data_IF_191045647184
#
_entry.id   IF_191045647184
#
_cell.length_a   1.000
_cell.length_b   1.000
_cell.length_c   1.000
_cell.angle_alpha   90.00
_cell.angle_beta   90.00
_cell.angle_gamma   90.00
#
_symmetry.space_group_name_H-M   'P 1'
#
loop_
_entity.id
_entity.type
_entity.pdbx_description
1 polymer ?
#
# COMPACT_ATOMS: atom_id res chain seq x y z
N UNK A 1 0.91 -26.70 17.12
CA UNK A 1 1.51 -26.21 16.24
C UNK A 1 1.03 -25.64 14.85
N UNK A 2 0.29 -24.81 14.67
CA UNK A 2 -0.31 -24.44 13.21
C UNK A 2 0.07 -24.43 12.18
N UNK A 3 0.63 -25.29 10.96
CA UNK A 3 0.35 -25.70 10.12
C UNK A 3 -0.27 -24.27 9.21
N UNK A 4 0.66 -23.20 9.15
CA UNK A 4 0.26 -21.88 8.21
C UNK A 4 0.21 -22.28 6.71
N UNK A 5 -0.75 -22.30 5.56
CA UNK A 5 -0.72 -23.12 4.23
C UNK A 5 0.27 -22.56 3.41
N UNK A 6 1.27 -22.41 3.07
CA UNK A 6 2.38 -21.64 2.67
C UNK A 6 2.74 -20.35 2.66
N UNK A 7 1.53 -19.59 3.81
CA UNK A 7 1.34 -18.17 3.48
C UNK A 7 2.61 -17.21 4.87
N UNK A 8 3.45 -18.12 5.55
CA UNK A 8 4.11 -17.05 6.41
C UNK A 8 4.61 -16.06 5.34
N UNK A 9 5.05 -15.53 4.48
CA UNK A 9 5.33 -14.79 3.40
C UNK A 9 4.62 -13.21 4.05
N UNK A 10 3.18 -13.65 4.34
CA UNK A 10 2.20 -12.35 4.17
C UNK A 10 2.12 -12.14 5.60
N UNK A 11 2.57 -10.95 6.04
CA UNK A 11 2.61 -10.08 7.03
C UNK A 11 0.93 -10.22 7.78
N UNK A 12 0.06 -9.84 7.10
CA UNK A 12 -1.15 -10.21 7.59
C UNK A 12 -1.43 -10.90 7.98
N UNK A 13 -1.13 -12.13 7.86
CA UNK A 13 -2.20 -13.43 8.01
C UNK A 13 -0.86 -14.01 8.77
N UNK A 14 0.00 -13.32 9.46
CA UNK A 14 0.45 -14.11 10.50
C UNK A 14 -0.13 -13.50 12.20
N UNK A 15 0.06 -15.44 12.73
CA UNK A 15 -0.16 -14.98 14.06
C UNK A 15 0.14 -14.00 14.79
N UNK A 16 -0.57 -13.66 16.30
CA UNK A 16 0.40 -12.47 17.41
C UNK A 16 1.97 -13.36 17.76
N UNK A 17 2.52 -12.79 17.69
CA UNK A 17 4.00 -13.31 18.67
C UNK A 17 4.88 -12.43 17.88
N UNK A 18 6.39 -13.32 18.36
CA UNK A 18 7.54 -11.93 17.88
C UNK A 18 8.09 -11.41 16.57
N UNK A 19 7.86 -12.68 15.68
CA UNK A 19 7.43 -12.90 14.47
C UNK A 19 6.85 -11.53 13.46
N UNK A 20 5.19 -11.76 14.38
CA UNK A 20 4.68 -9.98 14.03
C UNK A 20 4.86 -9.21 14.78
N UNK A 21 5.58 -8.77 15.56
CA UNK A 21 5.60 -7.93 16.02
C UNK A 21 7.16 -6.73 15.20
N UNK A 22 7.51 -8.09 14.94
CA UNK A 22 9.03 -7.48 13.94
C UNK A 22 8.52 -7.05 12.93
N UNK A 23 7.67 -7.70 12.31
CA UNK A 23 7.53 -6.97 10.54
C UNK A 23 6.43 -6.03 11.07
N UNK A 24 5.59 -5.52 12.06
CA UNK A 24 4.81 -4.09 12.68
C UNK A 24 5.60 -3.34 12.77
N UNK A 25 6.92 -3.44 13.32
CA UNK A 25 7.98 -2.59 13.44
C UNK A 25 8.42 -1.83 12.20
N UNK A 26 9.06 -3.12 11.07
CA UNK A 26 9.38 -2.52 10.42
C UNK A 26 8.28 -1.84 9.08
N UNK A 27 7.23 -2.28 8.75
CA UNK A 27 6.41 -1.50 8.39
C UNK A 27 6.13 -0.13 8.70
N UNK A 28 5.71 -0.16 10.10
CA UNK A 28 5.60 1.32 10.87
C UNK A 28 6.69 2.19 10.45
N UNK A 29 7.89 1.79 10.36
CA UNK A 29 8.95 2.65 10.19
C UNK A 29 9.06 3.73 9.08
N UNK A 30 8.21 3.14 8.11
CA UNK A 30 7.58 3.64 6.42
C UNK A 30 6.67 3.75 6.60
N UNK A 31 5.19 3.40 7.06
CA UNK A 31 3.89 3.76 7.13
C UNK A 31 3.06 4.29 8.41
N UNK A 32 4.12 4.62 9.29
CA UNK A 32 3.67 5.27 10.47
C UNK A 32 2.61 7.00 10.29
N UNK A 33 1.67 6.79 10.92
CA UNK A 33 0.94 8.45 10.41
C UNK A 33 1.27 9.75 10.20
N UNK A 34 2.38 10.44 10.66
CA UNK A 34 3.34 11.20 10.49
C UNK A 34 4.05 11.02 9.04
N UNK A 35 4.03 10.11 8.50
CA UNK A 35 4.67 9.91 6.47
C UNK A 35 3.28 10.10 5.79
N UNK A 36 2.19 10.65 6.28
CA UNK A 36 0.91 11.17 5.57
C UNK A 36 1.03 12.27 4.63
N UNK A 37 2.02 13.19 5.66
CA UNK A 37 2.60 14.72 5.20
C UNK A 37 3.25 14.61 3.91
N UNK A 38 4.71 13.82 4.15
CA UNK A 38 5.32 13.29 2.76
C UNK A 38 4.74 13.05 1.52
N UNK A 39 3.28 12.20 1.89
CA UNK A 39 2.67 11.03 0.49
C UNK A 39 1.47 11.86 -0.14
N UNK A 40 1.09 12.69 0.53
CA UNK A 40 -0.34 13.17 0.33
C UNK A 40 0.25 14.38 -0.93
N UNK A 41 1.10 15.27 -0.88
CA UNK A 41 1.22 15.90 -1.95
C UNK A 41 1.38 15.33 -3.43
N UNK A 42 2.40 13.37 -3.35
CA UNK A 42 2.61 12.72 -4.39
C UNK A 42 1.22 12.46 -5.00
N UNK A 43 0.64 11.93 -3.49
CA UNK A 43 -0.55 11.02 -3.98
C UNK A 43 -1.72 11.94 -4.86
N UNK A 44 -1.99 13.16 -4.42
CA UNK A 44 -2.90 14.37 -4.65
C UNK A 44 -2.20 14.73 -6.51
N UNK A 45 -1.25 15.01 -6.55
CA UNK A 45 -0.50 15.08 -7.94
C UNK A 45 -0.66 14.01 -8.90
N UNK A 46 -0.83 12.56 -8.37
CA UNK A 46 -1.10 11.95 -9.37
C UNK A 46 -2.45 11.28 -9.66
N UNK A 47 -3.32 11.81 -8.58
CA UNK A 47 -4.69 11.69 -8.67
C UNK A 47 -5.25 12.80 -9.29
N UNK A 48 -4.93 14.41 -9.51
CA UNK A 48 -5.34 15.36 -10.22
C UNK A 48 -4.49 14.66 -11.91
N UNK A 49 -4.07 14.04 -12.28
CA UNK A 49 -3.46 13.29 -13.60
C UNK A 49 -4.00 12.64 -13.61
N UNK A 50 -4.49 11.74 -13.41
CA UNK A 50 -5.62 10.42 -13.59
C UNK A 50 -6.69 11.13 -13.66
N UNK A 51 -7.22 12.02 -12.87
CA UNK A 51 -8.52 12.34 -13.18
C UNK A 51 -8.74 13.10 -14.48
N UNK A 52 -7.80 14.13 -15.20
CA UNK A 52 -7.16 14.60 -16.56
C UNK A 52 -7.09 14.04 -17.65
N UNK A 53 -6.37 12.40 -17.34
CA UNK A 53 -6.97 11.76 -18.47
C UNK A 53 -7.90 11.28 -18.52
N UNK A 54 -8.56 10.87 -17.76
CA UNK A 54 -9.98 9.92 -17.47
C UNK A 54 -11.32 10.72 -18.05
N UNK A 55 -10.84 12.26 -18.18
CA UNK A 55 -11.83 13.24 -18.60
C UNK A 55 -11.45 13.29 -20.04
N UNK A 56 -10.03 13.48 -20.64
CA UNK A 56 -10.05 12.72 -21.95
C UNK A 56 -10.09 11.94 -22.58
N UNK A 57 -9.99 10.66 -22.06
CA UNK A 57 -9.89 9.16 -22.71
C UNK A 57 -10.40 8.30 -22.18
N UNK A 58 -11.59 8.69 -21.55
CA UNK A 58 -12.28 7.52 -20.37
C UNK A 58 -12.36 5.81 -20.76
N UNK A 59 -11.87 5.40 -22.03
CA UNK A 59 -12.34 4.57 -22.40
C UNK A 59 -10.68 3.39 -22.57
N UNK A 60 -9.70 4.13 -21.91
CA UNK A 60 -8.43 3.56 -22.13
C UNK A 60 -7.93 3.87 -20.68
N UNK A 61 -9.11 4.24 -19.55
CA UNK A 61 -8.78 3.72 -18.06
C UNK A 61 -7.50 3.34 -17.83
N UNK A 62 -7.08 1.78 -18.17
CA UNK A 62 -6.39 0.86 -17.77
C UNK A 62 -4.85 1.57 -17.70
N UNK A 63 -4.59 2.11 -19.21
CA UNK A 63 -3.64 3.07 -19.28
C UNK A 63 -2.86 4.06 -18.62
N UNK A 64 -4.03 4.80 -18.26
CA UNK A 64 -3.88 5.91 -17.19
C UNK A 64 -3.21 5.35 -15.62
N UNK A 65 -3.78 4.38 -15.48
CA UNK A 65 -3.16 3.57 -13.89
C UNK A 65 -1.51 3.20 -13.96
N UNK A 66 -0.84 3.40 -15.15
CA UNK A 66 0.86 3.09 -15.37
C UNK A 66 1.49 4.11 -14.90
#
# INVERSE_FOLDING_TARGET
THVRLGFSWSMTRQCYGPWWHRHRRAMHEKFHPGAVEVYMPIQRMHTKQLLLNLLRSPEVYREHLK
#
